data_IF_029504519952
#
_entry.id   IF_029504519952
#
_cell.length_a   1.000
_cell.length_b   1.000
_cell.length_c   1.000
_cell.angle_alpha   90.00
_cell.angle_beta   90.00
_cell.angle_gamma   90.00
#
_symmetry.space_group_name_H-M   'P 1'
#
loop_
_entity.id
_entity.type
_entity.pdbx_description
1 polymer ?
#
# COMPACT_ATOMS: atom_id res chain seq x y z
N UNK A 1 -3.07 -8.07 -12.76
CA UNK A 1 -1.65 -8.21 -13.79
C UNK A 1 -1.24 -9.68 -14.25
N UNK A 2 -0.71 -10.12 -15.02
CA UNK A 2 -0.78 -11.18 -15.35
C UNK A 2 1.05 -11.24 -15.35
N UNK A 3 1.74 -12.37 -15.21
CA UNK A 3 3.47 -12.48 -15.23
C UNK A 3 3.95 -12.94 -16.80
N UNK A 4 4.80 -12.51 -17.45
CA UNK A 4 5.57 -12.95 -18.31
C UNK A 4 5.61 -14.76 -18.25
N UNK A 5 5.98 -14.89 -17.39
CA UNK A 5 5.84 -16.42 -17.32
C UNK A 5 5.29 -17.03 -16.04
N UNK A 6 4.11 -17.62 -16.28
CA UNK A 6 3.20 -18.19 -15.21
C UNK A 6 4.00 -19.31 -14.71
N UNK A 7 4.05 -19.64 -13.64
CA UNK A 7 4.33 -20.64 -12.55
C UNK A 7 2.83 -21.08 -12.23
N UNK A 8 3.19 -22.50 -11.35
CA UNK A 8 2.01 -22.88 -10.71
C UNK A 8 1.66 -22.69 -9.20
N UNK A 9 3.11 -21.59 -8.90
CA UNK A 9 2.67 -20.65 -7.70
C UNK A 9 2.42 -19.53 -7.98
N UNK A 10 1.20 -18.85 -7.16
CA UNK A 10 0.76 -17.70 -7.40
C UNK A 10 1.86 -16.34 -6.64
N UNK A 11 2.85 -16.89 -5.41
CA UNK A 11 3.19 -16.05 -5.18
C UNK A 11 4.56 -15.70 -5.89
N UNK A 12 5.04 -16.58 -6.62
CA UNK A 12 6.17 -16.60 -7.65
C UNK A 12 5.87 -15.71 -8.32
N UNK A 13 4.63 -16.02 -9.24
CA UNK A 13 3.97 -14.95 -10.29
C UNK A 13 3.90 -13.27 -9.82
N UNK A 14 3.62 -13.27 -8.82
CA UNK A 14 3.28 -12.17 -7.94
C UNK A 14 3.96 -11.33 -8.26
N UNK A 15 5.42 -12.31 -7.49
CA UNK A 15 6.50 -11.83 -7.08
C UNK A 15 7.95 -10.69 -8.48
N UNK A 16 7.51 -11.88 -9.52
CA UNK A 16 8.12 -11.62 -10.89
C UNK A 16 7.56 -10.60 -11.86
N UNK A 17 6.34 -10.31 -11.13
CA UNK A 17 5.42 -9.01 -11.50
C UNK A 17 6.64 -7.75 -11.19
N UNK A 18 6.45 -7.75 -9.79
CA UNK A 18 6.30 -6.74 -8.60
C UNK A 18 8.14 -6.37 -9.33
N UNK A 19 9.11 -7.51 -9.18
CA UNK A 19 10.76 -7.24 -9.82
C UNK A 19 10.33 -6.62 -11.25
N UNK A 20 9.69 -6.87 -11.75
CA UNK A 20 9.69 -6.22 -13.40
C UNK A 20 9.30 -5.13 -13.21
N UNK A 21 8.40 -4.80 -12.80
CA UNK A 21 7.73 -3.16 -12.89
C UNK A 21 8.90 -2.46 -11.87
N UNK A 22 9.73 -2.89 -10.82
CA UNK A 22 10.95 -2.11 -10.39
C UNK A 22 11.89 -2.07 -11.74
N UNK A 23 12.54 -2.91 -12.52
CA UNK A 23 13.38 -2.81 -13.42
C UNK A 23 13.06 -1.89 -14.59
N UNK A 24 11.59 -1.44 -14.72
CA UNK A 24 11.55 -0.95 -15.51
C UNK A 24 11.90 0.82 -14.96
N UNK A 25 11.32 0.69 -13.67
CA UNK A 25 11.15 2.13 -12.87
C UNK A 25 12.76 2.98 -12.84
N UNK A 26 13.34 1.31 -12.38
CA UNK A 26 15.32 2.07 -12.98
C UNK A 26 15.29 2.04 -14.24
N UNK A 27 15.13 1.53 -15.24
CA UNK A 27 15.65 1.25 -16.49
C UNK A 27 15.36 2.97 -17.20
N UNK A 28 13.95 3.08 -17.14
CA UNK A 28 13.66 5.02 -17.06
C UNK A 28 14.05 5.55 -16.36
N UNK A 29 14.43 5.61 -15.04
CA UNK A 29 14.17 7.04 -14.27
C UNK A 29 13.39 7.32 -13.90
N UNK A 30 12.24 6.06 -13.71
CA UNK A 30 11.01 7.22 -13.00
C UNK A 30 10.12 6.62 -11.58
N UNK A 31 9.57 7.61 -11.12
CA UNK A 31 8.79 7.07 -9.97
C UNK A 31 7.47 6.00 -10.62
N UNK A 32 7.62 4.82 -10.16
CA UNK A 32 6.23 3.93 -10.36
C UNK A 32 5.31 3.77 -9.03
N UNK A 33 4.00 4.61 -9.31
CA UNK A 33 3.24 3.82 -8.00
C UNK A 33 2.16 2.77 -8.87
N UNK A 34 2.19 1.48 -7.81
CA UNK A 34 0.99 0.74 -8.28
C UNK A 34 0.38 0.42 -6.95
N UNK A 35 -1.13 0.18 -7.19
CA UNK A 35 -1.84 -0.04 -6.40
C UNK A 35 -2.04 -1.79 -5.97
N UNK A 36 -2.35 -2.14 -4.69
CA UNK A 36 -3.12 -3.60 -4.67
C UNK A 36 -3.85 -3.43 -3.26
N UNK A 37 -4.11 -4.77 -3.65
CA UNK A 37 -5.87 -5.05 -3.06
C UNK A 37 -4.56 -5.93 -1.36
N UNK A 38 -5.19 -5.70 -0.32
CA UNK A 38 -4.72 -6.20 0.93
C UNK A 38 -5.97 -7.62 0.89
N UNK A 39 -5.24 -8.70 1.80
CA UNK A 39 -6.16 -10.23 2.00
C UNK A 39 -7.04 -9.91 3.00
N UNK A 40 -8.18 -11.16 2.96
CA UNK A 40 -9.06 -10.62 3.62
C UNK A 40 -9.17 -10.31 5.50
N UNK A 41 -7.77 -11.55 5.87
CA UNK A 41 -7.33 -10.87 7.07
C UNK A 41 -6.72 -9.14 7.59
N UNK A 42 -5.99 -9.08 6.60
CA UNK A 42 -5.64 -7.73 6.38
C UNK A 42 -6.58 -6.59 7.06
N UNK A 43 -7.47 -6.92 6.57
CA UNK A 43 -9.27 -5.92 6.34
C UNK A 43 -9.63 -5.97 7.29
N UNK A 44 -9.53 -6.91 8.47
CA UNK A 44 -9.93 -6.59 10.45
C UNK A 44 -8.66 -6.35 11.13
N UNK A 45 -7.90 -5.77 10.79
CA UNK A 45 -7.26 -5.01 11.98
C UNK A 45 -7.04 -3.66 11.40
N UNK A 46 -7.31 -2.67 12.95
CA UNK A 46 -7.73 -1.69 12.63
C UNK A 46 -6.61 -0.74 12.65
N UNK A 47 -5.29 -1.46 12.57
CA UNK A 47 -3.88 -0.85 12.09
C UNK A 47 -3.20 -2.26 11.10
N UNK A 48 -3.49 -1.79 9.91
CA UNK A 48 -1.98 -2.93 9.16
C UNK A 48 -0.92 -2.41 9.71
N UNK A 49 -0.42 -3.41 10.72
CA UNK A 49 1.32 -3.36 11.12
C UNK A 49 1.56 -4.61 10.48
N UNK A 50 3.06 -4.31 9.97
CA UNK A 50 3.66 -5.31 9.76
C UNK A 50 3.66 -6.78 9.54
N UNK A 51 3.01 -7.05 10.44
CA UNK A 51 2.84 -8.69 10.89
C UNK A 51 1.59 -9.14 10.60
N UNK A 52 0.60 -8.28 9.45
CA UNK A 52 -0.80 -8.92 9.22
C UNK A 52 -0.45 -8.86 7.78
N UNK A 53 0.98 -8.76 7.14
CA UNK A 53 1.02 -9.39 5.77
C UNK A 53 1.91 -10.47 5.36
N UNK A 54 1.89 -11.26 6.27
CA UNK A 54 2.77 -12.51 6.19
C UNK A 54 2.51 -13.14 4.99
N UNK A 55 1.39 -13.19 4.03
CA UNK A 55 1.70 -13.75 2.78
C UNK A 55 2.55 -12.87 2.06
N UNK A 56 2.42 -11.75 1.82
CA UNK A 56 2.81 -10.58 1.34
C UNK A 56 4.21 -9.77 1.41
N UNK A 57 5.34 -10.42 2.36
CA UNK A 57 6.06 -9.23 2.60
C UNK A 57 7.21 -9.48 1.41
N UNK A 58 6.95 -10.45 0.39
CA UNK A 58 7.81 -10.29 -0.95
C UNK A 58 7.65 -9.12 -1.59
N UNK A 59 6.61 -8.62 -1.95
CA UNK A 59 6.10 -7.46 -2.16
C UNK A 59 6.67 -6.26 -1.87
N UNK A 60 6.36 -5.83 -0.36
CA UNK A 60 6.93 -5.00 0.45
C UNK A 60 8.02 -5.03 0.43
N UNK A 61 9.03 -6.00 0.86
CA UNK A 61 10.36 -6.12 0.41
C UNK A 61 10.93 -5.62 -0.97
N UNK A 62 10.62 -5.56 -1.77
CA UNK A 62 10.41 -5.24 -3.53
C UNK A 62 10.03 -4.03 -3.30
N UNK A 63 9.10 -2.86 -2.69
CA UNK A 63 9.40 -1.55 -3.22
C UNK A 63 9.98 -0.93 -1.96
N UNK A 64 10.23 0.09 -2.32
CA UNK A 64 11.16 1.13 -1.84
C UNK A 64 10.03 2.00 -1.07
N UNK A 65 9.08 2.22 -0.85
CA UNK A 65 8.00 2.53 0.23
C UNK A 65 6.49 2.46 -0.29
N UNK A 66 6.00 1.96 0.83
CA UNK A 66 4.75 1.17 1.02
C UNK A 66 3.76 2.04 2.12
N UNK A 67 2.82 2.33 1.40
CA UNK A 67 1.69 3.59 1.98
C UNK A 67 0.58 2.57 2.22
N UNK A 68 -0.35 2.16 3.26
CA UNK A 68 -1.79 1.57 3.67
C UNK A 68 -2.27 2.70 3.91
N UNK A 69 -3.90 2.13 3.27
CA UNK A 69 -4.89 3.17 3.63
C UNK A 69 -5.47 2.46 4.43
N UNK A 70 -6.01 2.71 5.64
CA UNK A 70 -6.66 2.19 6.70
C UNK A 70 -8.05 3.38 6.73
N UNK A 71 -9.17 2.90 7.23
CA UNK A 71 -10.16 3.39 7.95
C UNK A 71 -11.36 2.31 8.51
N UNK A 72 -11.11 2.54 9.75
CA UNK A 72 -12.47 2.31 10.49
C UNK A 72 -13.81 2.41 9.78
N UNK A 73 -15.19 1.96 10.72
CA UNK A 73 -16.52 2.23 10.35
C UNK A 73 -16.64 3.72 10.59
N UNK A 74 -16.37 4.29 11.83
CA UNK A 74 -16.33 5.83 12.08
C UNK A 74 -15.64 6.46 11.98
N UNK A 75 -14.27 6.14 10.90
CA UNK A 75 -13.54 7.15 10.29
C UNK A 75 -14.12 7.12 9.14
N UNK A 76 -14.89 6.05 8.25
CA UNK A 76 -15.73 6.74 7.06
C UNK A 76 -17.12 7.13 7.37
N UNK A 77 -17.62 6.90 8.40
CA UNK A 77 -18.65 8.04 8.77
C UNK A 77 -18.17 9.36 8.90
N UNK A 78 -17.03 9.71 9.44
CA UNK A 78 -16.78 10.98 9.47
C UNK A 78 -16.10 11.41 8.12
N UNK A 79 -16.20 10.80 7.01
CA UNK A 79 -15.16 10.71 5.80
C UNK A 79 -13.70 11.13 5.88
N UNK A 80 -12.66 10.76 6.66
CA UNK A 80 -11.82 10.43 7.24
C UNK A 80 -10.67 9.04 6.88
N UNK A 81 -9.78 9.14 6.79
CA UNK A 81 -9.24 8.00 6.31
C UNK A 81 -7.68 7.91 6.81
N UNK A 82 -6.42 7.08 7.24
CA UNK A 82 -5.23 7.05 7.52
C UNK A 82 -4.45 6.62 6.71
N UNK A 83 -3.34 7.39 6.64
CA UNK A 83 -2.34 7.07 5.77
C UNK A 83 -1.06 6.51 6.46
N UNK A 84 -0.54 5.54 6.36
CA UNK A 84 0.33 4.85 7.60
C UNK A 84 1.79 4.31 6.54
N UNK A 85 2.71 4.93 6.91
CA UNK A 85 4.08 4.44 5.89
C UNK A 85 4.66 3.03 6.24
N UNK A 86 4.08 1.73 5.54
CA UNK A 86 4.43 0.89 6.54
C UNK A 86 5.87 0.50 6.10
N UNK A 87 6.29 1.08 5.08
CA UNK A 87 7.82 0.67 4.61
C UNK A 87 8.20 1.96 3.86
N UNK A 88 9.25 2.47 4.01
CA UNK A 88 10.28 3.51 3.82
C UNK A 88 11.90 2.56 3.81
N UNK A 89 12.51 2.98 3.00
CA UNK A 89 13.91 2.68 2.95
C UNK A 89 14.73 3.44 3.67
N UNK A 90 14.35 4.84 3.29
CA UNK A 90 15.39 5.81 3.82
C UNK A 90 14.45 6.84 4.40
N UNK A 91 13.94 6.68 5.08
CA UNK A 91 13.10 7.28 6.49
C UNK A 91 12.85 6.53 7.39
N UNK A 92 12.43 6.87 8.42
CA UNK A 92 11.78 6.62 9.72
C UNK A 92 10.03 5.60 8.92
N UNK A 93 10.23 4.84 9.55
CA UNK A 93 8.95 3.92 9.22
C UNK A 93 8.30 4.27 10.31
N UNK A 94 6.81 4.22 10.12
CA UNK A 94 5.93 4.88 11.57
C UNK A 94 5.52 6.00 11.41
N UNK A 95 5.56 6.46 10.34
CA UNK A 95 4.65 8.23 9.96
C UNK A 95 2.92 7.61 9.76
N UNK A 96 2.06 8.15 10.40
CA UNK A 96 1.19 8.30 10.24
C UNK A 96 0.06 9.59 9.75
N UNK A 97 -0.18 9.71 8.32
CA UNK A 97 -0.93 10.74 8.07
C UNK A 97 -2.56 10.79 8.34
N UNK A 98 -3.31 11.79 9.24
CA UNK A 98 -4.83 11.41 9.19
C UNK A 98 -5.49 12.74 7.71
N UNK A 99 -6.40 12.20 7.68
CA UNK A 99 -6.41 12.88 6.13
C UNK A 99 -8.42 12.71 5.89
N UNK A 100 -8.66 13.64 5.53
CA UNK A 100 -10.65 13.98 5.33
C UNK A 100 -10.60 13.65 4.00
N UNK A 101 -11.40 12.64 3.24
CA UNK A 101 -12.08 12.16 2.28
C UNK A 101 -13.12 12.89 1.56
N UNK A 102 -14.05 13.03 0.34
CA UNK A 102 -15.13 13.49 0.11
C UNK A 102 -15.13 12.69 -1.46
N UNK A 103 -15.87 11.42 -1.11
CA UNK A 103 -15.68 10.04 -1.97
C UNK A 103 -16.75 10.49 -2.98
N UNK A 104 -17.86 11.00 -2.56
CA UNK A 104 -18.98 11.44 -3.12
C UNK A 104 -18.45 12.48 -4.66
N UNK A 105 -17.56 13.55 -4.12
CA UNK A 105 -17.27 14.42 -5.35
C UNK A 105 -15.90 13.83 -5.78
N UNK A 106 -15.88 11.88 -5.66
CA UNK A 106 -13.98 11.54 -6.04
C UNK A 106 -12.84 12.25 -5.66
N UNK A 107 -13.17 13.49 -4.32
CA UNK A 107 -11.87 13.80 -4.11
C UNK A 107 -11.00 12.67 -3.22
N UNK A 108 -9.81 12.27 -2.93
CA UNK A 108 -9.25 11.73 -2.05
C UNK A 108 -8.81 12.35 -0.79
N UNK A 109 -8.49 13.83 -1.29
CA UNK A 109 -7.64 14.33 -0.42
C UNK A 109 -8.33 15.80 0.05
N UNK A 110 -9.41 15.78 0.93
CA UNK A 110 -9.97 17.76 1.04
C UNK A 110 -8.93 18.53 2.42
N UNK A 111 -8.54 17.46 3.37
CA UNK A 111 -7.57 18.53 4.41
C UNK A 111 -6.93 17.35 5.15
N UNK A 112 -5.34 17.88 5.74
CA UNK A 112 -4.53 17.10 6.27
C UNK A 112 -5.38 17.53 7.70
N UNK A 113 -5.87 16.33 8.62
CA UNK A 113 -5.95 16.48 9.77
C UNK A 113 -4.97 16.31 10.99
N UNK A 114 -4.23 15.14 11.04
CA UNK A 114 -2.94 14.99 11.86
C UNK A 114 -1.91 14.24 11.05
N UNK A 115 -0.82 14.85 11.53
CA UNK A 115 0.47 13.84 11.42
C UNK A 115 1.30 13.76 12.66
N UNK A 116 1.32 12.04 12.53
CA UNK A 116 2.19 11.21 13.74
C UNK A 116 3.41 10.39 13.26
#
# INVERSE_FOLDING_TARGET
MAPDFRTQDPIENSKSIYVGLRAIAMQYDVALLTATQTNREGARSSVATMTDVAEDFNKIRIADLVISINKTEEEKANQEARLYFAASRNQRSDITIRIKQDLERMQFLTKILDVT
#
